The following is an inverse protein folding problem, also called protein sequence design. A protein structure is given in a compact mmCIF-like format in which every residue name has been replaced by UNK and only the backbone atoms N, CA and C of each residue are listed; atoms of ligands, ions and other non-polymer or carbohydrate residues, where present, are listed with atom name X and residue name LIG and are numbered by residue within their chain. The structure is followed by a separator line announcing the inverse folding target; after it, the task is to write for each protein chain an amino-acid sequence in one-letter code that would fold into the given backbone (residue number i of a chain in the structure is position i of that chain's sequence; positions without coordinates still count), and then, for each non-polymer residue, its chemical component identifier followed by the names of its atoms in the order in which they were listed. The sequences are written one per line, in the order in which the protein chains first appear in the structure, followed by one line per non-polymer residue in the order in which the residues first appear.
data_IF_277738390121
#
_entry.id   IF_277738390121
#
_cell.length_a   1.000
_cell.length_b   1.000
_cell.length_c   1.000
_cell.angle_alpha   90.00
_cell.angle_beta   90.00
_cell.angle_gamma   90.00
#
_symmetry.space_group_name_H-M   'P 1'
#
loop_
_entity.id
_entity.type
_entity.pdbx_description
1 polymer ?
#
# COMPACT_ATOMS: atom_id res chain seq x y z
N UNK A 1 6.89 -17.77 -23.38
CA UNK A 1 5.68 -16.68 -23.35
C UNK A 1 4.91 -16.98 -22.90
N UNK A 2 4.61 -16.98 -21.34
CA UNK A 2 3.85 -17.77 -20.84
C UNK A 2 2.33 -16.27 -20.42
N UNK A 3 1.84 -16.49 -21.08
CA UNK A 3 0.11 -15.92 -20.22
C UNK A 3 -0.16 -15.25 -19.15
N UNK A 4 -0.58 -13.98 -19.91
CA UNK A 4 -1.41 -12.77 -18.92
C UNK A 4 -2.43 -14.01 -18.21
N UNK A 5 -1.75 -14.38 -16.64
CA UNK A 5 -2.64 -14.65 -16.11
C UNK A 5 -3.29 -13.52 -15.85
N UNK A 6 -4.84 -12.98 -16.39
CA UNK A 6 -5.55 -12.42 -15.46
C UNK A 6 -5.92 -12.64 -14.26
N UNK A 7 -5.47 -12.28 -13.30
CA UNK A 7 -5.39 -11.98 -12.12
C UNK A 7 -6.68 -11.72 -11.82
N UNK A 8 -7.55 -12.33 -11.38
CA UNK A 8 -8.90 -11.98 -10.65
C UNK A 8 -8.54 -10.45 -9.88
N UNK A 9 -9.68 -9.72 -9.77
CA UNK A 9 -9.03 -8.75 -9.16
C UNK A 9 -9.46 -8.80 -7.77
N UNK A 10 -8.41 -9.04 -7.07
CA UNK A 10 -8.20 -9.39 -5.73
C UNK A 10 -9.72 -8.32 -4.69
N UNK A 11 -10.08 -9.04 -4.03
CA UNK A 11 -11.05 -7.98 -3.49
C UNK A 11 -10.17 -8.04 -1.91
N UNK A 12 -10.07 -6.97 -1.60
CA UNK A 12 -9.52 -6.45 -0.35
C UNK A 12 -10.15 -7.00 1.00
N UNK A 13 -10.92 -7.20 1.13
CA UNK A 13 -11.67 -7.94 2.75
C UNK A 13 -10.64 -9.23 1.99
N UNK A 14 -10.70 -10.37 1.61
CA UNK A 14 -10.09 -11.56 1.34
C UNK A 14 -8.55 -11.17 1.54
N UNK A 15 -7.92 -10.16 2.13
CA UNK A 15 -6.80 -9.67 2.31
C UNK A 15 -6.42 -9.96 3.78
N UNK A 16 -5.85 -10.29 4.75
CA UNK A 16 -5.33 -10.46 6.11
C UNK A 16 -4.97 -8.67 6.52
N UNK A 17 -6.04 -8.70 7.89
CA UNK A 17 -6.08 -7.40 8.00
C UNK A 17 -4.97 -6.71 8.09
N UNK A 18 -3.84 -7.17 8.23
CA UNK A 18 -2.23 -5.83 8.57
C UNK A 18 -2.30 -4.82 7.00
N UNK A 19 -2.29 -6.00 6.06
CA UNK A 19 -2.37 -6.20 4.71
C UNK A 19 -3.62 -4.58 4.24
N UNK A 20 -5.01 -5.25 4.55
CA UNK A 20 -6.04 -4.42 4.40
C UNK A 20 -5.72 -2.77 5.01
N UNK A 21 -4.84 -2.61 5.98
CA UNK A 21 -4.68 -1.42 6.80
C UNK A 21 -3.54 -0.88 6.16
N UNK A 22 -2.50 -1.45 5.98
CA UNK A 22 -1.84 -0.93 4.83
C UNK A 22 -1.96 -0.20 3.42
N UNK A 23 -2.75 -0.84 2.99
CA UNK A 23 -3.45 -0.58 1.41
C UNK A 23 -4.03 0.69 1.64
N UNK A 24 -5.30 0.58 3.18
CA UNK A 24 -5.70 1.45 3.28
C UNK A 24 -5.24 3.16 3.50
N UNK A 25 -4.16 2.83 4.27
CA UNK A 25 -3.22 4.07 4.49
C UNK A 25 -2.52 4.20 3.00
N UNK A 26 -1.80 3.47 2.37
CA UNK A 26 -1.12 4.03 1.22
C UNK A 26 -2.17 4.77 0.00
N UNK A 27 -3.68 4.28 0.37
CA UNK A 27 -5.04 4.76 -0.67
C UNK A 27 -5.47 5.84 -0.20
N UNK A 28 -5.37 6.43 1.37
CA UNK A 28 -5.57 7.85 1.49
C UNK A 28 -4.37 8.52 1.74
N UNK A 29 -3.30 8.02 1.97
CA UNK A 29 -1.79 9.04 1.27
C UNK A 29 -1.88 9.63 -0.04
N UNK A 30 -2.50 8.83 -1.08
CA UNK A 30 -2.55 9.22 -2.48
C UNK A 30 -3.64 10.15 -2.69
N UNK A 31 -4.60 9.96 -2.12
CA UNK A 31 -5.68 10.71 -1.77
C UNK A 31 -5.20 12.19 -1.11
N UNK A 32 -4.64 12.62 -0.08
CA UNK A 32 -4.04 13.31 0.69
C UNK A 32 -3.18 14.36 -0.45
N UNK A 33 -2.05 13.31 -1.11
CA UNK A 33 -1.66 14.29 -1.55
C UNK A 33 -1.84 14.75 -2.86
N UNK A 34 -3.06 14.22 -3.92
CA UNK A 34 -3.86 14.93 -4.80
C UNK A 34 -4.53 16.07 -4.28
N UNK A 35 -5.30 16.01 -2.93
CA UNK A 35 -5.93 16.90 -2.40
C UNK A 35 -5.61 18.18 -1.59
N UNK A 36 -4.15 18.11 -1.26
CA UNK A 36 -4.01 18.49 -0.40
C UNK A 36 -4.20 18.16 1.28
N UNK A 37 -4.89 17.22 1.49
CA UNK A 37 -5.60 17.21 2.78
C UNK A 37 -4.38 16.32 3.51
N UNK A 38 -4.82 16.79 4.83
CA UNK A 38 -3.71 16.50 6.02
C UNK A 38 -4.03 14.57 6.46
N UNK A 39 -3.40 14.25 5.76
CA UNK A 39 -3.66 12.05 6.16
C UNK A 39 -3.03 11.80 7.34
N UNK A 40 -1.62 12.02 7.24
CA UNK A 40 -0.52 11.76 8.19
C UNK A 40 -1.29 11.11 9.67
N UNK A 41 -2.22 12.71 10.34
CA UNK A 41 -2.62 12.08 11.93
C UNK A 41 -3.22 11.16 11.57
N UNK A 42 -4.79 11.19 10.55
CA UNK A 42 -5.56 9.59 10.24
C UNK A 42 -4.71 8.78 10.23
N UNK A 43 -3.92 8.63 9.78
CA UNK A 43 -3.09 7.21 9.14
C UNK A 43 -2.19 6.73 10.73
N UNK A 44 -1.43 7.92 11.34
CA UNK A 44 -0.63 7.52 12.30
C UNK A 44 -2.14 6.83 13.03
N UNK A 45 -3.16 7.50 13.55
CA UNK A 45 -4.03 7.31 14.81
C UNK A 45 -4.73 5.54 14.29
N UNK A 46 -4.73 5.48 13.07
CA UNK A 46 -5.04 3.87 12.82
C UNK A 46 -4.20 3.04 13.21
N UNK A 47 -2.95 2.86 12.81
CA UNK A 47 -1.89 2.71 13.34
C UNK A 47 -1.15 2.18 15.21
N UNK A 48 -2.10 3.10 15.39
CA UNK A 48 -1.50 2.95 16.53
C UNK A 48 -2.58 2.23 17.55
N UNK A 49 -3.89 2.47 17.43
CA UNK A 49 -5.10 1.50 17.53
C UNK A 49 -4.68 0.15 17.84
N UNK A 50 -4.15 -0.19 16.70
CA UNK A 50 -3.28 -2.13 16.90
C UNK A 50 -1.81 -2.11 16.83
N UNK A 51 -1.51 -1.15 17.79
CA UNK A 51 -0.17 -0.87 18.32
C UNK A 51 1.05 -1.11 16.93
N UNK A 52 0.72 -0.43 16.59
CA UNK A 52 2.01 -0.75 14.99
C UNK A 52 2.44 0.89 14.71
N UNK A 53 2.49 1.47 15.99
CA UNK A 53 2.82 2.79 15.54
C UNK A 53 3.90 3.23 14.76
N UNK A 54 5.28 2.58 14.61
CA UNK A 54 6.53 2.46 13.83
C UNK A 54 5.91 2.45 11.79
N UNK A 55 4.96 1.40 11.92
CA UNK A 55 4.28 1.06 10.41
C UNK A 55 3.95 2.19 10.17
N UNK A 56 3.35 3.12 10.72
CA UNK A 56 2.90 4.35 9.78
C UNK A 56 3.43 5.27 8.87
N UNK A 57 4.66 5.45 9.42
CA UNK A 57 6.22 5.98 9.01
C UNK A 57 6.90 5.60 8.34
N UNK A 58 6.78 4.10 7.97
CA UNK A 58 7.39 3.27 7.25
C UNK A 58 6.74 3.23 6.06
N UNK A 59 5.10 3.53 6.10
CA UNK A 59 3.91 3.22 5.00
C UNK A 59 3.95 4.54 4.33
N UNK A 60 4.08 6.01 5.33
CA UNK A 60 4.58 6.91 4.45
C UNK A 60 5.55 7.13 3.67
N UNK A 61 6.95 6.62 4.24
CA UNK A 61 7.91 6.64 3.53
C UNK A 61 7.93 5.67 2.20
N UNK A 62 7.54 4.81 1.98
CA UNK A 62 7.31 3.62 0.92
C UNK A 62 6.19 4.51 0.06
N UNK A 63 5.13 5.09 0.46
CA UNK A 63 4.67 6.12 -0.37
C UNK A 63 5.16 6.98 -1.12
N UNK A 64 6.03 7.45 -0.41
CA UNK A 64 7.09 8.92 -1.05
C UNK A 64 7.82 8.21 -2.36
N UNK A 65 8.77 6.94 -1.68
CA UNK A 65 9.79 6.59 -2.46
C UNK A 65 8.88 6.06 -4.13
N UNK A 66 8.41 5.49 -3.83
CA UNK A 66 7.44 4.54 -5.07
C UNK A 66 6.58 6.27 -5.73
N UNK A 67 5.86 7.16 -5.65
CA UNK A 67 5.87 8.57 -6.25
C UNK A 67 7.21 8.87 -6.60
N UNK A 68 7.86 8.89 -6.14
CA UNK A 68 9.35 9.53 -6.40
C UNK A 68 10.06 8.85 -7.50
N UNK A 69 10.09 7.64 -7.12
CA UNK A 69 10.59 6.93 -8.29
C UNK A 69 10.02 5.92 -9.52
N UNK A 70 8.55 6.46 -9.58
CA UNK A 70 7.87 5.78 -10.60
C UNK A 70 7.87 6.06 -12.04
N UNK A 71 8.12 5.35 -13.32
CA UNK A 71 8.50 6.27 -14.26
C UNK A 71 6.95 6.21 -15.22
N UNK A 72 6.26 5.17 -14.62
CA UNK A 72 4.85 5.21 -15.01
C UNK A 72 3.81 5.62 -13.69
N UNK A 73 2.65 6.33 -14.44
CA UNK A 73 1.37 6.16 -13.56
C UNK A 73 1.41 4.91 -12.58
N UNK A 74 1.07 4.72 -11.29
CA UNK A 74 1.26 3.45 -10.50
C UNK A 74 -0.59 3.77 -10.47
N UNK A 75 -1.05 2.65 -10.16
CA UNK A 75 -2.57 2.94 -10.00
C UNK A 75 -2.78 2.09 -8.59
N UNK A 76 -3.50 3.17 -7.83
CA UNK A 76 -3.85 3.27 -6.71
C UNK A 76 -5.13 3.66 -7.03
N UNK A 77 -6.26 2.65 -5.88
CA UNK A 77 -7.45 3.13 -5.81
C UNK A 77 -7.70 3.98 -4.78
N UNK A 78 -9.10 4.33 -4.46
CA UNK A 78 -9.52 5.14 -3.70
C UNK A 78 -9.89 4.42 -2.17
N UNK A 79 -9.80 5.07 -0.87
CA UNK A 79 -9.40 4.28 0.37
C UNK A 79 -10.90 3.57 0.56
N UNK A 80 -11.94 3.44 -0.27
CA UNK A 80 -13.49 3.02 0.36
C UNK A 80 -13.69 1.74 -1.02
N UNK A 81 -12.53 1.45 -2.34
CA UNK A 81 -12.58 0.62 -2.82
C UNK A 81 -12.58 -0.99 -2.01
N UNK A 82 -13.20 -2.10 -2.37
CA UNK A 82 -13.09 -3.03 -2.60
C UNK A 82 -12.32 -3.61 -3.41
N UNK A 83 -11.81 -3.50 -4.55
CA UNK A 83 -10.76 -3.68 -5.73
C UNK A 83 -9.23 -4.00 -5.26
N UNK A 84 -8.31 -4.31 -5.35
CA UNK A 84 -7.11 -4.40 -5.12
C UNK A 84 -7.04 -4.40 -6.88
N UNK A 85 -5.67 -2.80 -7.19
CA UNK A 85 -4.93 -2.94 -7.86
C UNK A 85 -3.92 -3.93 -7.81
N UNK A 86 -3.45 -4.52 -9.46
CA UNK A 86 -2.08 -5.07 -9.61
C UNK A 86 -1.17 -4.45 -9.04
N UNK A 87 -0.81 -2.84 -9.51
CA UNK A 87 0.16 -2.50 -8.20
C UNK A 87 -0.12 -2.40 -6.88
N UNK A 88 -0.73 -2.53 -6.13
CA UNK A 88 -1.33 -2.75 -5.16
C UNK A 88 -0.93 -3.59 -4.77
N UNK A 89 -1.07 -4.64 -5.18
CA UNK A 89 -0.62 -5.92 -4.88
C UNK A 89 0.51 -6.08 -4.99
N UNK A 90 1.18 -6.01 -6.20
CA UNK A 90 3.19 -5.96 -6.18
C UNK A 90 3.40 -5.22 -4.67
N UNK A 91 3.30 -4.09 -4.62
CA UNK A 91 3.30 -3.14 -3.00
C UNK A 91 3.52 -4.38 -1.75
N UNK A 92 1.96 -4.39 -2.13
CA UNK A 92 1.62 -5.43 -0.80
C UNK A 92 3.09 -6.37 -0.55
N UNK A 93 3.17 -7.68 -2.14
CA UNK A 93 3.87 -8.32 -1.89
C UNK A 93 5.91 -7.67 -1.59
N UNK A 94 5.94 -6.76 -1.70
CA UNK A 94 7.12 -5.80 -1.76
C UNK A 94 7.53 -5.88 0.05
N UNK A 95 6.12 -5.53 0.55
CA UNK A 95 5.80 -5.08 2.06
C UNK A 95 6.02 -7.11 2.55
N UNK A 96 5.42 -7.63 2.30
CA UNK A 96 5.33 -9.13 2.75
C UNK A 96 6.92 -9.66 2.84
N UNK A 97 7.61 -9.40 1.30
CA UNK A 97 9.36 -9.63 1.16
C UNK A 97 10.05 -9.19 2.36
N UNK A 98 9.99 -7.67 2.41
CA UNK A 98 10.42 -6.75 3.62
C UNK A 98 10.81 -7.08 4.63
N UNK A 99 9.15 -7.91 5.35
CA UNK A 99 8.90 -8.39 6.47
C UNK A 99 9.32 -9.62 6.69
N UNK A 100 9.71 -10.42 5.65
CA UNK A 100 10.47 -11.80 5.95
C UNK A 100 11.69 -11.83 5.95
N UNK A 101 12.60 -11.05 5.83
CA UNK A 101 13.90 -10.71 5.92
C UNK A 101 14.58 -11.44 4.93
N UNK A 102 13.68 -11.61 3.59
CA UNK A 102 14.48 -11.86 2.23
C UNK A 102 15.00 -10.37 1.42
N UNK A 103 15.74 -10.27 1.99
CA UNK A 103 16.29 -8.63 1.04
C UNK A 103 17.16 -9.34 -0.06
N UNK A 104 16.16 -9.17 -0.80
CA UNK A 104 17.25 -9.92 -2.29
C UNK A 104 18.19 -8.69 -2.44
N UNK A 105 19.36 -9.10 -2.58
CA UNK A 105 20.78 -8.28 -2.56
C UNK A 105 20.67 -7.07 -3.89
N UNK A 106 20.45 -6.09 -3.49
CA UNK A 106 20.77 -5.56 -4.60
C UNK A 106 21.88 -4.96 -4.74
#
# INVERSE_FOLDING_TARGET
MDEDQITEPSDRRALPFPEQLVLWALRLSVVGLKTGAPTDHPVLLAFRKVGAEPAAERVGLLTRIIGFGAERRVQIGVPCAFTVTEDERRILDLVAIGQSGVAGTL
#
